data_IF_548757631227
#
_entry.id   IF_548757631227
#
_cell.length_a   1.000
_cell.length_b   1.000
_cell.length_c   1.000
_cell.angle_alpha   90.00
_cell.angle_beta   90.00
_cell.angle_gamma   90.00
#
_symmetry.space_group_name_H-M   'P 1'
#
loop_
_entity.id
_entity.type
_entity.pdbx_description
1 polymer ?
#
# COMPACT_ATOMS: atom_id res chain seq x y z
N UNK A 1 -6.87 16.14 3.18
CA UNK A 1 -6.68 15.50 1.30
C UNK A 1 -6.05 16.11 0.76
N UNK A 2 -5.06 16.40 0.12
CA UNK A 2 -4.76 17.67 -0.87
C UNK A 2 -4.07 16.74 -2.13
N UNK A 3 -4.30 18.26 -3.20
CA UNK A 3 -3.59 17.62 -4.41
C UNK A 3 -1.70 17.31 -4.31
N UNK A 4 -1.51 16.63 -5.21
CA UNK A 4 -0.23 16.08 -5.35
C UNK A 4 0.05 17.22 -6.48
N UNK A 5 2.09 17.90 -6.26
CA UNK A 5 2.30 18.68 -7.23
C UNK A 5 2.50 18.01 -8.48
N UNK A 6 2.86 16.49 -8.59
CA UNK A 6 3.30 15.96 -9.50
C UNK A 6 4.66 15.67 -9.78
N UNK A 7 5.45 15.73 -8.57
CA UNK A 7 6.90 15.34 -8.55
C UNK A 7 7.26 13.97 -7.17
N UNK A 8 5.95 13.92 -6.72
CA UNK A 8 5.76 12.67 -5.63
C UNK A 8 5.82 11.42 -6.40
N UNK A 9 6.60 10.37 -5.96
CA UNK A 9 6.61 9.21 -6.40
C UNK A 9 5.74 8.19 -4.88
N UNK A 10 4.92 7.60 -5.56
CA UNK A 10 3.72 6.42 -5.03
C UNK A 10 3.88 4.67 -4.83
N UNK A 11 4.24 3.90 -4.14
CA UNK A 11 3.90 2.77 -3.87
C UNK A 11 2.91 2.20 -3.75
N UNK A 12 2.32 1.46 -5.08
CA UNK A 12 1.25 0.42 -4.60
C UNK A 12 1.46 -0.55 -4.55
N UNK A 13 1.38 -1.22 -3.13
CA UNK A 13 1.70 -2.18 -2.91
C UNK A 13 0.52 -3.45 -3.42
N UNK A 14 0.53 -3.98 -4.43
CA UNK A 14 -0.66 -5.05 -4.72
C UNK A 14 -1.12 -6.26 -3.78
N UNK A 15 -2.12 -6.44 -3.18
CA UNK A 15 -2.14 -7.48 -2.02
C UNK A 15 -3.34 -8.59 -2.35
N UNK A 16 -3.04 -9.56 -3.12
CA UNK A 16 -3.95 -10.74 -3.20
C UNK A 16 -4.64 -11.36 -2.08
N UNK A 17 -6.06 -11.38 -1.74
CA UNK A 17 -6.41 -11.99 -0.70
C UNK A 17 -6.70 -13.32 -1.29
N UNK A 18 -7.01 -14.69 -0.39
CA UNK A 18 -7.15 -15.50 -0.44
C UNK A 18 -8.70 -15.87 -0.26
N UNK A 19 -9.20 -17.26 -1.06
CA UNK A 19 -10.75 -17.97 -0.84
C UNK A 19 -11.48 -17.00 -1.56
N UNK A 20 -11.89 -15.71 -1.07
CA UNK A 20 -13.21 -14.54 -1.49
C UNK A 20 -12.71 -14.35 -3.24
N UNK A 21 -11.23 -14.21 -3.46
CA UNK A 21 -10.96 -13.27 -4.68
C UNK A 21 -10.48 -11.62 -4.84
N UNK A 22 -11.06 -11.47 -3.09
CA UNK A 22 -10.93 -9.66 -2.91
C UNK A 22 -9.28 -8.92 -3.45
N UNK A 23 -9.46 -8.30 -4.05
CA UNK A 23 -7.75 -7.19 -4.18
C UNK A 23 -7.62 -6.49 -2.95
N UNK A 24 -6.60 -6.35 -2.42
CA UNK A 24 -6.13 -5.07 -1.68
C UNK A 24 -5.12 -4.14 -1.84
N UNK A 25 -4.96 -2.91 -2.01
CA UNK A 25 -3.93 -2.39 -2.61
C UNK A 25 -3.83 -0.85 -1.17
N UNK A 26 -2.56 -1.62 -1.10
CA UNK A 26 -1.59 -0.44 -0.34
C UNK A 26 -0.89 0.80 -0.73
N UNK A 27 -1.23 1.74 -0.81
CA UNK A 27 -0.49 3.39 -1.23
C UNK A 27 0.32 3.77 -0.28
N UNK A 28 1.67 3.81 -0.61
CA UNK A 28 2.71 4.51 0.47
C UNK A 28 3.84 5.41 -0.53
N UNK A 29 4.22 6.17 0.08
CA UNK A 29 5.29 6.80 0.19
C UNK A 29 6.81 6.86 0.32
N UNK A 30 6.88 5.72 0.23
CA UNK A 30 8.01 4.84 0.80
C UNK A 30 7.77 3.39 0.06
N UNK A 31 9.56 2.83 -0.65
CA UNK A 31 9.49 1.66 -0.92
C UNK A 31 10.25 1.13 0.41
N UNK A 32 9.07 0.10 0.66
CA UNK A 32 9.84 -1.12 1.66
C UNK A 32 10.90 -2.13 0.95
N UNK A 33 11.92 -3.02 1.73
CA UNK A 33 12.66 -3.56 1.55
C UNK A 33 12.39 -5.41 2.17
N UNK A 34 11.10 -5.18 2.98
CA UNK A 34 10.89 -6.27 3.38
C UNK A 34 9.31 -6.34 3.50
N UNK A 35 8.67 -7.76 3.46
CA UNK A 35 7.30 -7.71 4.03
C UNK A 35 7.39 -7.77 5.52
N UNK A 36 7.85 -7.64 6.26
CA UNK A 36 7.60 -7.68 7.90
C UNK A 36 7.61 -6.54 7.86
N UNK A 37 8.80 -5.33 7.56
CA UNK A 37 8.73 -3.90 8.08
C UNK A 37 7.38 -3.21 7.04
N UNK A 38 6.96 -3.83 6.17
CA UNK A 38 5.59 -3.38 4.68
C UNK A 38 4.43 -3.65 6.27
N UNK A 39 4.65 -4.85 6.76
CA UNK A 39 3.26 -5.31 7.43
C UNK A 39 3.11 -4.75 8.82
N UNK A 40 4.50 -4.29 9.62
CA UNK A 40 4.79 -3.79 10.80
C UNK A 40 3.82 -2.34 10.57
N UNK A 41 4.63 -1.54 9.52
CA UNK A 41 4.06 0.35 9.51
C UNK A 41 3.00 0.18 8.71
N UNK A 42 2.41 -0.63 7.98
CA UNK A 42 1.21 -0.35 7.01
C UNK A 42 -0.40 -1.54 8.05
N UNK A 43 0.13 -1.67 9.17
CA UNK A 43 -0.37 -2.62 10.07
C UNK A 43 -1.43 -3.93 9.59
N UNK A 44 -0.71 -4.08 8.71
CA UNK A 44 -1.38 -5.77 7.62
C UNK A 44 -1.31 -6.91 8.34
N UNK A 45 -1.99 -6.94 9.13
CA UNK A 45 -2.08 -8.48 10.04
C UNK A 45 -1.71 -10.17 9.45
N UNK A 46 -1.64 -10.66 9.12
CA UNK A 46 -1.45 -12.19 9.27
C UNK A 46 -1.97 -12.80 9.02
N UNK A 47 -3.27 -12.85 9.81
CA UNK A 47 -4.10 -13.45 10.10
C UNK A 47 -5.84 -13.23 8.40
N UNK A 48 -4.83 -12.14 8.24
CA UNK A 48 -5.86 -11.62 6.92
C UNK A 48 -5.56 -12.42 5.43
N UNK A 49 -4.47 -13.18 5.74
CA UNK A 49 -3.81 -13.76 4.77
C UNK A 49 -4.31 -13.20 2.96
N UNK A 50 -3.40 -11.80 3.14
CA UNK A 50 -3.30 -11.56 1.92
C UNK A 50 -1.94 -11.36 1.55
N UNK A 51 -1.65 -11.77 0.67
CA UNK A 51 -0.15 -12.20 -0.70
C UNK A 51 0.17 -10.58 -0.90
N UNK A 52 1.16 -10.40 -0.56
CA UNK A 52 1.73 -9.56 -1.34
C UNK A 52 2.65 -9.94 -2.95
N UNK A 53 1.89 -9.42 -3.99
CA UNK A 53 2.25 -10.22 -4.82
C UNK A 53 3.67 -8.95 -5.79
N UNK A 54 3.07 -8.18 -5.96
CA UNK A 54 3.99 -6.80 -7.05
C UNK A 54 4.03 -5.65 -6.27
N UNK A 55 4.74 -4.37 -6.38
CA UNK A 55 4.64 -3.32 -6.42
C UNK A 55 4.59 -2.30 -7.59
N UNK A 56 3.91 -1.17 -7.92
CA UNK A 56 3.74 -0.52 -8.76
C UNK A 56 4.13 0.62 -8.26
N UNK A 57 5.48 1.32 -9.13
CA UNK A 57 5.94 2.43 -8.43
C UNK A 57 5.31 3.69 -9.78
N UNK A 58 4.88 4.85 -9.52
CA UNK A 58 4.07 5.39 -10.06
C UNK A 58 4.12 7.11 -9.67
N UNK A 59 4.25 7.97 -10.35
CA UNK A 59 3.88 9.32 -10.26
C UNK A 59 3.41 9.98 -10.78
N UNK A 60 2.01 10.44 -9.75
CA UNK A 60 0.87 10.93 -10.41
C UNK A 60 0.63 12.28 -11.15
N UNK A 61 -0.21 12.84 -11.65
CA UNK A 61 -0.08 14.13 -12.57
C UNK A 61 -0.29 14.84 -11.31
N UNK A 62 -0.03 16.21 -11.92
CA UNK A 62 -0.26 17.92 -10.83
C UNK A 62 -1.41 17.69 -10.62
N UNK A 63 -2.31 18.30 -9.38
CA UNK A 63 -3.43 18.18 -9.49
C UNK A 63 -4.05 16.90 -8.99
N UNK A 64 -3.63 15.90 -8.86
CA UNK A 64 -4.35 14.49 -8.60
C UNK A 64 -4.78 14.61 -7.12
N UNK A 65 -5.83 13.89 -6.15
CA UNK A 65 -6.11 14.25 -5.13
C UNK A 65 -5.63 12.54 -4.74
N UNK A 66 -5.69 13.48 -3.34
CA UNK A 66 -5.15 11.74 -2.35
C UNK A 66 -4.93 12.21 -0.94
N UNK A 67 -5.99 11.16 -0.63
CA UNK A 67 -6.32 11.12 0.70
C UNK A 67 -5.15 10.45 1.84
N UNK A 68 -4.26 11.32 2.70
CA UNK A 68 -3.26 10.60 3.48
C UNK A 68 -3.71 10.11 4.92
N UNK A 69 -2.65 9.35 5.45
CA UNK A 69 -2.98 9.00 6.90
C UNK A 69 -1.90 8.46 7.20
N UNK A 70 -2.14 8.08 8.72
CA UNK A 70 -1.06 6.98 9.42
C UNK A 70 -1.71 5.64 9.43
N UNK A 71 -1.11 4.65 9.00
CA UNK A 71 -1.72 3.52 9.60
C UNK A 71 -2.10 3.55 11.07
N UNK A 72 -3.18 2.65 11.16
CA UNK A 72 -3.84 2.84 12.71
C UNK A 72 -2.79 1.80 13.45
N UNK A 73 -2.41 1.19 14.60
CA UNK A 73 -1.70 -0.05 14.98
C UNK A 73 -3.18 -1.30 15.32
N UNK A 74 -3.16 -1.99 14.94
CA UNK A 74 -3.69 -3.42 14.97
C UNK A 74 -3.43 -4.38 15.72
N UNK A 75 -4.26 -5.13 16.01
CA UNK A 75 -4.37 -6.33 16.69
C UNK A 75 -4.92 -7.62 16.58
N UNK A 76 -4.40 -8.63 15.93
CA UNK A 76 -5.14 -10.28 15.76
C UNK A 76 -6.70 -10.35 16.58
N UNK A 77 -7.07 -11.41 15.83
CA UNK A 77 -8.51 -12.01 16.45
C UNK A 77 -8.05 -12.26 17.75
N UNK A 78 -7.26 -13.21 17.94
CA UNK A 78 -6.67 -14.03 18.60
C UNK A 78 -5.32 -12.98 20.17
N UNK A 79 -5.58 -11.72 19.46
CA UNK A 79 -4.52 -10.83 20.50
C UNK A 79 -2.55 -11.29 19.95
N UNK A 80 -2.45 -12.16 19.46
CA UNK A 80 -1.18 -12.76 19.51
C UNK A 80 -0.26 -12.00 18.99
N UNK A 81 -0.92 -11.05 17.63
CA UNK A 81 0.05 -9.90 16.51
C UNK A 81 -0.43 -8.78 16.91
N UNK A 82 0.36 -8.12 17.18
CA UNK A 82 0.19 -6.76 17.39
C UNK A 82 1.15 -6.05 16.63
N UNK A 83 0.48 -5.32 15.58
CA UNK A 83 1.61 -4.15 14.85
C UNK A 83 1.19 -2.77 15.05
N UNK A 84 2.19 -2.10 15.18
CA UNK A 84 1.99 -1.03 16.01
C UNK A 84 1.33 0.14 14.47
N UNK A 85 1.66 -0.19 13.42
CA UNK A 85 1.47 1.13 12.26
C UNK A 85 2.28 2.15 12.60
N UNK A 86 1.60 3.23 11.98
CA UNK A 86 2.28 4.15 12.22
C UNK A 86 3.24 4.45 10.43
N UNK A 87 2.99 3.85 9.67
CA UNK A 87 3.38 4.21 8.23
C UNK A 87 2.62 5.16 7.62
N UNK A 88 3.02 5.41 6.92
CA UNK A 88 2.41 6.40 5.37
C UNK A 88 1.25 5.75 5.13
N UNK A 89 -0.17 5.88 4.99
CA UNK A 89 -1.22 5.45 3.78
C UNK A 89 -1.65 6.53 2.51
N UNK A 90 -2.19 6.04 1.95
CA UNK A 90 -2.69 6.97 1.16
C UNK A 90 -3.93 6.39 0.35
N UNK A 91 -4.79 7.27 -0.34
CA UNK A 91 -5.17 6.77 -0.45
C UNK A 91 -5.73 7.57 -2.12
N UNK A 92 -5.55 6.91 -3.09
CA UNK A 92 -6.08 7.92 -4.65
C UNK A 92 -6.49 6.47 -5.25
N UNK A 93 -7.38 7.41 -6.64
CA UNK A 93 -7.96 6.29 -7.17
C UNK A 93 -7.23 5.13 -8.04
N UNK A 94 -6.89 3.95 -6.96
CA UNK A 94 -5.58 2.87 -7.32
C UNK A 94 -6.10 2.04 -8.22
N UNK A 95 -7.20 2.09 -8.27
CA UNK A 95 -8.15 0.97 -9.56
C UNK A 95 -7.74 1.33 -10.99
N UNK A 96 -8.03 2.51 -11.62
CA UNK A 96 -7.29 2.87 -12.49
C UNK A 96 -6.59 4.31 -12.45
N UNK A 97 -5.25 3.17 -11.69
CA UNK A 97 -4.10 4.67 -12.18
C UNK A 97 -3.97 4.77 -14.00
N UNK A 98 -3.56 6.00 -14.60
CA UNK A 98 -3.35 6.24 -15.68
C UNK A 98 -2.14 5.56 -16.29
N UNK A 99 -2.07 4.35 -17.19
CA UNK A 99 -0.85 3.96 -17.89
C UNK A 99 0.55 5.29 -17.83
N UNK A 100 0.31 6.63 -18.36
CA UNK A 100 1.00 7.38 -18.08
C UNK A 100 2.13 7.74 -16.99
N UNK A 101 1.23 7.83 -15.60
CA UNK A 101 1.81 8.01 -14.77
C UNK A 101 2.73 6.64 -14.27
N UNK A 102 2.69 5.58 -14.65
CA UNK A 102 2.99 4.25 -14.04
C UNK A 102 4.31 4.48 -14.80
N UNK A 103 5.90 3.98 -13.75
CA UNK A 103 7.04 4.31 -13.87
C UNK A 103 7.55 2.42 -14.15
N UNK A 104 6.87 1.82 -12.97
CA UNK A 104 7.15 0.16 -13.50
C UNK A 104 6.17 -0.30 -12.42
N UNK A 105 5.87 -2.20 -12.82
CA UNK A 105 5.47 -2.68 -11.99
C UNK A 105 6.54 -3.85 -11.54
N UNK A 106 6.98 -4.16 -10.60
CA UNK A 106 8.08 -5.37 -10.34
C UNK A 106 7.69 -6.98 -9.39
N UNK A 107 7.53 -7.41 -9.52
CA UNK A 107 7.59 -8.22 -8.59
C UNK A 107 7.79 -8.52 -7.63
N UNK A 108 7.14 -8.67 -5.97
CA UNK A 108 8.15 -8.28 -4.87
C UNK A 108 8.86 -9.87 -4.72
N UNK A 109 9.87 -10.40 -4.28
CA UNK A 109 10.41 -10.94 -4.15
C UNK A 109 11.15 -10.70 -2.41
N UNK A 110 10.45 -11.00 -1.63
CA UNK A 110 10.72 -10.37 0.23
C UNK A 110 12.06 -11.53 0.31
#
# INVERSE_FOLDING_TARGET
MRQVNGDEIFYKYHGKSNRLGREYNYVTNKKYTSEKVLREELAILEEWGVEIESVTTFKPQAGTWIGEGTAARQVSSDGAEVLSGGGYQGIINVKNLPKSTIIQTIKVNF
#
